data_IF_322939134836
#
_entry.id   IF_322939134836
#
_cell.length_a   1.000
_cell.length_b   1.000
_cell.length_c   1.000
_cell.angle_alpha   90.00
_cell.angle_beta   90.00
_cell.angle_gamma   90.00
#
_symmetry.space_group_name_H-M   'P 1'
#
loop_
_entity.id
_entity.type
_entity.pdbx_description
1 polymer ?
#
# COMPACT_ATOMS: atom_id res chain seq x y z
N UNK A 1 -18.27 4.81 -2.61
CA UNK A 1 -16.77 3.78 -2.90
C UNK A 1 -17.40 3.02 -3.62
N UNK A 2 -16.79 2.89 -5.33
CA UNK A 2 -16.62 1.88 -5.96
C UNK A 2 -15.74 0.50 -5.40
N UNK A 3 -16.32 -0.27 -4.69
CA UNK A 3 -15.55 -1.53 -3.95
C UNK A 3 -14.65 -2.10 -5.19
N UNK A 4 -14.81 -2.13 -6.47
CA UNK A 4 -14.33 -2.92 -7.31
C UNK A 4 -12.85 -1.97 -7.73
N UNK A 5 -13.09 -0.54 -7.82
CA UNK A 5 -12.25 0.38 -7.76
C UNK A 5 -11.15 0.05 -6.85
N UNK A 6 -12.04 -0.02 -5.35
CA UNK A 6 -10.73 0.08 -4.13
C UNK A 6 -10.28 -1.05 -3.87
N UNK A 7 -10.94 -2.55 -4.78
CA UNK A 7 -9.63 -3.46 -4.46
C UNK A 7 -8.20 -3.83 -5.72
N UNK A 8 -8.86 -3.00 -6.90
CA UNK A 8 -7.90 -2.72 -7.65
C UNK A 8 -6.17 -1.25 -7.36
N UNK A 9 -6.96 -1.14 -6.68
CA UNK A 9 -6.26 0.24 -6.25
C UNK A 9 -5.25 -0.18 -4.67
N UNK A 10 -6.07 -1.18 -3.90
CA UNK A 10 -5.01 -2.27 -3.24
C UNK A 10 -4.23 -3.06 -3.79
N UNK A 11 -4.50 -3.71 -4.87
CA UNK A 11 -3.38 -4.68 -5.39
C UNK A 11 -1.95 -3.72 -6.18
N UNK A 12 -2.50 -2.54 -6.92
CA UNK A 12 -1.23 -1.94 -7.04
C UNK A 12 -0.54 -1.01 -5.76
N UNK A 13 -1.19 -0.72 -4.88
CA UNK A 13 -0.03 -0.94 -3.71
C UNK A 13 0.63 -1.53 -3.25
N UNK A 14 -0.22 -3.03 -3.47
CA UNK A 14 0.72 -4.54 -2.61
C UNK A 14 1.59 -4.84 -3.91
N UNK A 15 1.34 -4.04 -5.31
CA UNK A 15 2.83 -4.28 -6.20
C UNK A 15 3.85 -3.61 -5.95
N UNK A 16 3.43 -1.90 -5.81
CA UNK A 16 4.52 -1.21 -5.74
C UNK A 16 5.54 -1.33 -4.71
N UNK A 17 4.47 -1.69 -2.88
CA UNK A 17 5.32 -2.04 -2.48
C UNK A 17 6.48 -3.44 -2.09
N UNK A 18 6.27 -4.11 -3.28
CA UNK A 18 6.75 -5.45 -3.33
C UNK A 18 7.83 -5.29 -4.01
N UNK A 19 7.68 -4.35 -5.17
CA UNK A 19 8.51 -3.52 -5.95
C UNK A 19 9.94 -2.97 -5.23
N UNK A 20 9.00 -1.91 -4.42
CA UNK A 20 10.24 -0.82 -3.27
C UNK A 20 11.13 -2.04 -2.26
N UNK A 21 10.49 -3.37 -2.18
CA UNK A 21 11.11 -4.18 -0.95
C UNK A 21 12.61 -4.97 -2.04
N UNK A 22 12.00 -5.51 -2.94
CA UNK A 22 13.26 -5.60 -4.32
C UNK A 22 14.17 -4.73 -4.40
N UNK A 23 13.86 -3.76 -4.30
CA UNK A 23 14.90 -2.78 -4.69
C UNK A 23 15.84 -2.51 -3.17
N UNK A 24 15.41 -2.60 -2.16
CA UNK A 24 16.28 -1.97 -0.93
C UNK A 24 17.47 -3.26 -0.61
N UNK A 25 17.34 -4.51 -1.14
CA UNK A 25 18.17 -5.21 -0.90
C UNK A 25 19.42 -5.14 -1.50
N UNK A 26 19.62 -4.68 -2.77
CA UNK A 26 20.60 -4.09 -3.41
C UNK A 26 21.37 -3.03 -2.80
N UNK A 27 22.67 -3.30 -3.42
CA UNK A 27 23.94 -2.68 -2.59
C UNK A 27 23.66 -1.36 -3.04
N UNK A 28 23.23 -0.45 -1.46
CA UNK A 28 22.37 0.48 -2.11
C UNK A 28 22.59 1.39 -0.55
N UNK A 29 22.68 2.92 -0.96
CA UNK A 29 23.50 3.93 0.26
C UNK A 29 22.19 3.78 1.33
N UNK A 30 22.27 3.96 2.48
CA UNK A 30 22.04 4.11 3.54
C UNK A 30 20.45 5.10 3.65
N UNK A 31 21.01 6.50 2.62
CA UNK A 31 19.82 7.48 2.30
C UNK A 31 18.96 6.63 1.50
N UNK A 32 19.30 5.78 0.20
CA UNK A 32 18.42 4.45 -0.30
C UNK A 32 17.27 4.15 0.31
N UNK A 33 18.10 3.33 1.43
CA UNK A 33 17.20 2.21 2.11
C UNK A 33 16.31 2.85 3.11
N UNK A 34 16.71 4.25 3.68
CA UNK A 34 15.62 4.97 4.38
C UNK A 34 14.55 5.37 3.18
N UNK A 35 14.48 6.03 2.27
CA UNK A 35 13.47 6.32 1.40
C UNK A 35 12.31 4.62 1.26
N UNK A 36 13.08 4.47 0.63
CA UNK A 36 12.55 2.20 0.35
C UNK A 36 11.80 2.34 1.71
N UNK A 37 12.08 2.26 2.72
CA UNK A 37 11.17 1.95 4.13
C UNK A 37 10.51 3.23 4.25
N UNK A 38 10.75 4.15 4.28
CA UNK A 38 9.71 5.08 4.27
C UNK A 38 8.34 5.30 3.06
N UNK A 39 8.53 5.07 2.29
CA UNK A 39 8.06 4.76 0.84
C UNK A 39 6.71 3.32 1.48
N UNK A 40 7.58 2.73 1.91
CA UNK A 40 6.78 1.36 2.56
C UNK A 40 5.39 1.91 3.32
N UNK A 41 6.03 2.53 4.68
CA UNK A 41 5.50 3.09 5.68
C UNK A 41 3.84 3.76 5.05
N UNK A 42 4.63 4.11 3.75
CA UNK A 42 3.27 5.28 3.02
C UNK A 42 2.27 4.52 2.74
N UNK A 43 2.47 3.51 1.94
CA UNK A 43 1.53 2.14 1.52
C UNK A 43 1.15 1.69 2.23
N UNK A 44 1.90 1.22 3.30
CA UNK A 44 0.87 0.87 4.71
C UNK A 44 -0.38 1.89 5.05
N UNK A 45 -0.10 2.45 5.31
CA UNK A 45 -0.92 3.57 6.38
C UNK A 45 -2.32 3.68 4.57
N UNK A 46 -2.09 4.03 3.58
CA UNK A 46 -3.39 3.66 2.26
C UNK A 46 -4.09 2.81 2.75
N UNK A 47 -3.22 1.46 2.15
CA UNK A 47 -3.87 0.06 2.36
C UNK A 47 -4.89 0.10 3.96
N UNK A 48 -4.35 0.50 4.95
CA UNK A 48 -5.15 0.38 5.84
C UNK A 48 -6.40 1.24 5.69
N UNK A 49 -6.15 2.42 5.31
CA UNK A 49 -7.51 3.56 5.31
C UNK A 49 -8.34 3.01 4.14
N UNK A 50 -7.61 2.34 3.01
CA UNK A 50 -9.00 1.73 1.98
C UNK A 50 -9.58 0.50 2.84
N UNK A 51 -8.67 -0.39 3.60
CA UNK A 51 -9.62 -1.45 4.43
C UNK A 51 -10.48 -0.79 5.31
N UNK A 52 -10.33 -0.09 5.86
CA UNK A 52 -10.92 0.52 6.84
C UNK A 52 -12.62 1.09 6.15
N UNK A 53 -12.33 1.92 5.11
CA UNK A 53 -13.09 2.33 4.37
C UNK A 53 -14.21 1.14 3.60
N UNK A 54 -13.30 0.47 3.30
CA UNK A 54 -14.03 -0.98 2.78
C UNK A 54 -14.98 -1.77 3.76
N UNK A 55 -14.40 -1.93 4.93
CA UNK A 55 -15.07 -2.61 6.07
C UNK A 55 -16.44 -1.43 6.04
N UNK A 56 -16.05 -0.17 6.85
CA UNK A 56 -17.30 0.79 6.74
C UNK A 56 -18.43 0.88 6.04
N UNK A 57 -17.92 0.68 5.11
CA UNK A 57 -18.99 1.11 3.76
C UNK A 57 -19.78 -0.26 3.00
N UNK A 58 -18.66 -1.46 3.68
CA UNK A 58 -19.11 -2.51 2.82
C UNK A 58 -20.18 -3.23 3.64
N UNK A 59 -20.18 -2.93 4.78
CA UNK A 59 -20.88 -3.47 6.05
C UNK A 59 -22.28 -2.87 5.97
N UNK A 60 -22.73 -1.66 5.34
CA UNK A 60 -24.16 -0.53 5.14
C UNK A 60 -24.34 -0.95 4.08
N UNK A 61 -24.30 -2.09 2.88
CA UNK A 61 -25.90 -2.33 2.05
C UNK A 61 -26.68 -2.84 3.22
N UNK A 62 -28.08 -2.24 2.84
CA UNK A 62 -29.27 -2.62 3.67
C UNK A 62 -29.74 -4.10 2.01
#
# INVERSE_FOLDING_TARGET
>A
MDIIEAKKNLQALHDDKNKILGLNHLNSTTAFKFECDKRVRQIDGHIETIKQNIKRYGKNRP
#
